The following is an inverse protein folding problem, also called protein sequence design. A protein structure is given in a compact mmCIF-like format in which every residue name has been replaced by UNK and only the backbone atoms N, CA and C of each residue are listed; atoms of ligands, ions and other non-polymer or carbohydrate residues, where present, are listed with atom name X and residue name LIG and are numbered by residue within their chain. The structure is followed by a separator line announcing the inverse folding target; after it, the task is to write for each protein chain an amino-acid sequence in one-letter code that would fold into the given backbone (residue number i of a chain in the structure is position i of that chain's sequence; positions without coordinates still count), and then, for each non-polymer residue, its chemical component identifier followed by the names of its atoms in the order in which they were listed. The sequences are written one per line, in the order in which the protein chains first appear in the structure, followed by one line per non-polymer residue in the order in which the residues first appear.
data_IF_974647379159
#
_entry.id   IF_974647379159
#
_cell.length_a   1.000
_cell.length_b   1.000
_cell.length_c   1.000
_cell.angle_alpha   90.00
_cell.angle_beta   90.00
_cell.angle_gamma   90.00
#
_symmetry.space_group_name_H-M   'P 1'
#
loop_
_entity.id
_entity.type
_entity.pdbx_description
1 polymer ?
#
# COMPACT_ATOMS: atom_id res chain seq x y z
N UNK A 1 -10.03 14.64 -20.67
CA UNK A 1 -9.01 13.58 -21.11
C UNK A 1 -10.01 11.39 -20.92
N UNK A 2 -10.40 11.23 -22.42
CA UNK A 2 -10.77 9.70 -22.82
C UNK A 2 -9.54 9.23 -23.28
N UNK A 3 -9.11 8.35 -22.74
CA UNK A 3 -8.15 7.43 -23.19
C UNK A 3 -7.20 6.65 -22.63
N UNK A 4 -6.41 5.51 -23.13
CA UNK A 4 -6.30 4.08 -22.48
C UNK A 4 -5.44 4.39 -20.73
N UNK A 5 -5.07 5.81 -21.05
CA UNK A 5 -4.36 6.03 -19.23
C UNK A 5 -5.52 6.19 -18.50
N UNK A 6 -6.42 6.56 -18.97
CA UNK A 6 -7.32 7.39 -18.19
C UNK A 6 -8.18 5.48 -17.48
N UNK A 7 -8.56 4.69 -17.90
CA UNK A 7 -8.91 3.66 -17.99
C UNK A 7 -8.43 2.89 -16.88
N UNK A 8 -6.74 2.43 -17.06
CA UNK A 8 -5.67 1.95 -16.28
C UNK A 8 -5.67 2.67 -14.78
N UNK A 9 -6.05 4.09 -14.90
CA UNK A 9 -6.12 4.92 -13.38
C UNK A 9 -7.65 4.69 -13.09
N UNK A 10 -8.65 4.52 -13.47
CA UNK A 10 -10.02 4.02 -13.02
C UNK A 10 -9.88 2.87 -12.44
N UNK A 11 -8.88 2.09 -12.94
CA UNK A 11 -8.96 0.41 -12.65
C UNK A 11 -7.88 0.21 -11.48
N UNK A 12 -6.76 1.44 -11.25
CA UNK A 12 -5.87 1.83 -9.85
C UNK A 12 -6.76 2.26 -8.87
N UNK A 13 -7.62 3.17 -8.96
CA UNK A 13 -8.72 3.94 -8.07
C UNK A 13 -9.57 2.83 -7.36
N UNK A 14 -9.94 1.90 -8.56
CA UNK A 14 -11.02 0.95 -7.80
C UNK A 14 -10.05 0.09 -6.76
N UNK A 15 -9.31 -0.01 -7.48
CA UNK A 15 -8.51 -1.50 -6.48
C UNK A 15 -8.05 -1.15 -5.06
N UNK A 16 -7.69 0.16 -5.17
CA UNK A 16 -7.11 1.28 -4.18
C UNK A 16 -8.53 1.31 -2.96
N UNK A 17 -9.63 1.38 -3.15
CA UNK A 17 -10.83 1.56 -3.45
C UNK A 17 -11.72 0.44 -2.39
N UNK A 18 -10.91 -0.79 -2.83
CA UNK A 18 -11.68 -2.00 -2.45
C UNK A 18 -10.32 -2.69 -1.68
N UNK A 19 -9.40 -2.73 -1.60
CA UNK A 19 -7.54 -2.77 -0.53
C UNK A 19 -8.28 -1.66 0.65
N UNK A 20 -8.24 -0.57 0.44
CA UNK A 20 -8.51 0.34 1.47
C UNK A 20 -9.84 0.28 2.75
N UNK A 21 -10.78 -0.72 1.60
CA UNK A 21 -12.17 -0.83 2.53
C UNK A 21 -12.25 -2.29 3.36
N UNK A 22 -11.78 -3.21 2.57
CA UNK A 22 -11.34 -4.78 3.03
C UNK A 22 -10.01 -4.84 3.49
N UNK A 23 -8.85 -4.47 3.64
CA UNK A 23 -7.76 -4.66 4.23
C UNK A 23 -7.09 -3.55 5.60
N UNK A 24 -7.00 -4.41 6.44
CA UNK A 24 -6.60 -4.02 8.00
C UNK A 24 -5.48 -3.02 8.36
N UNK A 25 -4.29 -3.40 7.54
CA UNK A 25 -2.93 -3.09 7.20
C UNK A 25 -2.43 -2.82 5.80
N UNK A 26 -3.88 -1.80 5.20
CA UNK A 26 -3.41 -1.45 4.23
C UNK A 26 -4.11 0.12 4.36
N UNK A 27 -3.05 1.42 3.13
CA UNK A 27 -3.34 2.65 3.61
C UNK A 27 -4.81 2.83 3.50
N UNK A 28 -5.47 3.82 4.01
CA UNK A 28 -6.78 4.11 4.42
C UNK A 28 -6.90 5.20 3.32
N UNK A 29 -8.09 4.87 2.24
CA UNK A 29 -8.55 6.09 1.32
C UNK A 29 -9.60 6.56 1.90
N UNK A 30 -9.39 7.72 1.89
CA UNK A 30 -10.93 9.01 2.80
C UNK A 30 -11.83 9.43 1.34
N UNK A 31 -11.48 9.60 0.61
CA UNK A 31 -12.08 10.02 -0.60
C UNK A 31 -10.85 10.06 -1.98
N UNK A 32 -11.54 10.28 -3.58
CA UNK A 32 -10.82 10.65 -4.40
C UNK A 32 -11.70 11.81 -5.02
N UNK A 33 -10.88 12.52 -5.50
CA UNK A 33 -11.84 13.97 -6.22
C UNK A 33 -11.23 14.11 -7.21
N UNK A 34 -11.56 15.17 -8.38
CA UNK A 34 -10.46 15.67 -8.98
C UNK A 34 -10.76 17.59 -8.82
N UNK A 35 -9.57 17.58 -8.95
CA UNK A 35 -8.74 19.17 -8.48
C UNK A 35 -8.14 19.55 -10.09
N UNK A 36 -8.14 20.38 -10.54
CA UNK A 36 -7.93 20.96 -11.25
C UNK A 36 -7.44 20.11 -12.80
N UNK A 37 -8.49 19.75 -12.93
CA UNK A 37 -8.18 18.47 -13.78
C UNK A 37 -7.25 17.24 -13.75
N UNK A 38 -6.47 17.08 -12.40
CA UNK A 38 -6.12 16.01 -11.79
C UNK A 38 -6.28 15.39 -10.70
N UNK A 39 -6.40 13.89 -11.08
CA UNK A 39 -7.09 13.09 -10.28
C UNK A 39 -6.47 13.26 -8.84
N UNK A 40 -7.09 13.33 -7.60
CA UNK A 40 -6.52 13.51 -6.19
C UNK A 40 -6.64 12.68 -5.16
N UNK A 41 -6.11 12.05 -4.47
CA UNK A 41 -5.95 10.97 -3.74
C UNK A 41 -6.02 11.25 -2.13
N UNK A 42 -7.33 11.38 -1.42
CA UNK A 42 -7.24 11.36 -0.02
C UNK A 42 -7.36 10.52 0.69
N UNK A 43 -5.82 10.13 1.70
CA UNK A 43 -5.68 9.47 2.47
C UNK A 43 -5.75 9.63 3.63
N UNK A 44 -5.45 8.97 4.86
CA UNK A 44 -4.74 8.75 5.99
C UNK A 44 -3.61 9.63 6.17
N UNK A 45 -3.16 10.41 6.52
CA UNK A 45 -1.82 10.96 6.67
C UNK A 45 -1.03 9.90 7.73
N UNK A 46 -0.01 9.71 7.52
CA UNK A 46 0.53 8.98 8.26
C UNK A 46 2.08 9.46 8.94
N UNK A 47 2.96 9.48 9.56
CA UNK A 47 4.11 9.65 10.33
C UNK A 47 5.50 9.22 9.84
N UNK A 48 5.57 9.08 8.88
CA UNK A 48 6.72 8.79 8.58
C UNK A 48 6.38 7.20 7.48
N UNK A 49 7.55 7.15 6.28
CA UNK A 49 7.45 5.41 6.08
C UNK A 49 8.50 4.83 6.46
N UNK A 50 9.00 3.67 6.20
CA UNK A 50 9.95 2.48 7.40
C UNK A 50 10.84 2.75 6.76
N UNK A 51 11.49 3.10 5.22
CA UNK A 51 12.93 3.79 5.24
C UNK A 51 13.28 5.00 6.17
N UNK A 52 12.53 5.95 6.35
CA UNK A 52 12.93 7.20 7.18
C UNK A 52 13.01 6.86 8.56
N UNK A 53 11.82 5.77 9.01
CA UNK A 53 11.90 5.26 10.53
C UNK A 53 13.40 4.24 10.48
N UNK A 54 13.70 3.88 9.63
CA UNK A 54 15.05 3.11 9.88
C UNK A 54 16.38 4.33 9.79
N UNK A 55 16.45 5.76 8.92
CA UNK A 55 16.88 6.38 8.81
C UNK A 55 17.61 7.06 10.47
N UNK A 56 16.43 7.19 11.12
CA UNK A 56 16.24 7.67 12.73
C UNK A 56 16.99 6.80 13.52
N UNK A 57 17.22 5.63 12.81
CA UNK A 57 17.98 4.30 13.77
C UNK A 57 18.98 3.68 12.99
N UNK A 58 20.16 4.35 12.51
CA UNK A 58 21.02 3.93 11.77
C UNK A 58 22.25 3.41 12.49
N UNK A 59 21.99 2.41 13.71
CA UNK A 59 22.35 1.18 14.49
C UNK A 59 21.50 0.40 14.86
N UNK A 60 20.30 0.16 14.66
CA UNK A 60 19.95 -0.71 14.60
C UNK A 60 19.08 -1.05 16.18
N UNK A 61 18.59 0.61 16.60
CA UNK A 61 18.48 0.55 17.69
C UNK A 61 16.51 0.48 18.00
N UNK A 62 15.89 0.27 16.69
CA UNK A 62 14.45 0.04 16.44
C UNK A 62 14.25 -1.36 17.87
N UNK A 63 13.55 -1.12 18.87
CA UNK A 63 13.38 -2.41 19.88
C UNK A 63 12.34 -3.42 19.05
N UNK A 64 13.21 -5.08 19.60
CA UNK A 64 12.38 -5.94 18.66
C UNK A 64 11.20 -5.64 18.96
N UNK A 65 10.69 -5.45 20.32
CA UNK A 65 8.88 -5.65 19.89
C UNK A 65 8.58 -4.71 19.07
N UNK A 66 8.98 -3.80 18.92
CA UNK A 66 8.34 -2.69 17.07
C UNK A 66 8.76 -3.68 16.00
N UNK A 67 9.67 -4.02 16.02
CA UNK A 67 10.06 -4.39 14.68
C UNK A 67 8.99 -5.81 14.34
N UNK A 68 9.18 -6.63 15.49
CA UNK A 68 8.07 -7.75 15.40
C UNK A 68 6.67 -7.08 15.03
N UNK A 69 5.99 -6.17 15.77
CA UNK A 69 4.62 -5.47 15.33
C UNK A 69 4.48 -4.75 13.85
N UNK A 70 5.74 -4.17 13.61
CA UNK A 70 5.82 -3.84 12.42
C UNK A 70 5.44 -5.39 11.23
N UNK A 71 6.43 -6.00 11.52
CA UNK A 71 6.28 -7.43 10.82
C UNK A 71 5.10 -7.75 10.74
N UNK A 72 4.39 -8.52 11.65
CA UNK A 72 2.65 -8.50 12.10
C UNK A 72 1.55 -8.09 11.33
N UNK A 73 2.44 -6.84 11.11
CA UNK A 73 1.26 -5.71 10.60
C UNK A 73 1.41 -5.95 8.90
N UNK A 74 2.80 -6.21 8.56
CA UNK A 74 3.06 -6.39 7.07
C UNK A 74 2.40 -7.78 6.55
N UNK A 75 2.61 -8.53 7.20
CA UNK A 75 1.96 -10.32 7.09
C UNK A 75 0.52 -10.40 6.84
N UNK A 76 -0.03 -9.46 8.03
CA UNK A 76 -1.73 -9.16 8.01
C UNK A 76 -2.28 -8.48 6.59
N UNK A 77 -1.48 -7.32 6.00
CA UNK A 77 -1.47 -6.64 4.90
C UNK A 77 -1.26 -7.73 3.81
N UNK A 78 -0.61 -7.95 3.83
CA UNK A 78 -0.04 -9.13 2.56
C UNK A 78 -1.42 -10.27 2.41
N UNK A 79 -1.72 -10.79 3.83
CA UNK A 79 -2.41 -12.02 3.96
C UNK A 79 -4.13 -11.40 3.24
N UNK A 80 -4.61 -9.98 3.75
CA UNK A 80 -5.65 -9.61 3.54
C UNK A 80 -5.77 -8.98 1.50
N UNK A 81 -4.59 -8.52 1.09
CA UNK A 81 -4.22 -8.09 0.13
C UNK A 81 -4.76 -10.12 -1.05
N UNK A 82 -3.67 -10.54 -1.08
CA UNK A 82 -3.67 -11.45 -1.41
C UNK A 82 -5.37 -12.22 -1.27
N UNK A 83 -6.30 -12.54 -0.76
CA UNK A 83 -7.50 -12.90 -0.13
C UNK A 83 -8.16 -12.06 -0.89
N UNK A 84 -7.91 -11.22 -1.88
CA UNK A 84 -9.09 -9.96 -2.03
C UNK A 84 -8.37 -10.32 -3.70
N UNK A 85 -7.44 -11.16 -4.10
CA UNK A 85 -6.36 -11.20 -5.17
C UNK A 85 -5.82 -10.02 -5.65
N UNK A 86 -5.21 -9.19 -4.97
CA UNK A 86 -4.48 -8.27 -4.94
C UNK A 86 -2.76 -8.82 -4.71
N UNK A 87 -1.84 -8.36 -5.72
CA UNK A 87 -1.03 -8.83 -5.54
C UNK A 87 0.13 -7.17 -5.17
N UNK A 88 1.26 -8.11 -4.47
CA UNK A 88 2.33 -6.75 -3.82
C UNK A 88 3.35 -7.24 -4.69
N UNK A 89 3.65 -6.47 -5.73
CA UNK A 89 4.86 -6.53 -6.23
C UNK A 89 6.23 -6.01 -5.60
N UNK A 90 6.24 -4.61 -5.00
CA UNK A 90 7.21 -3.86 -4.54
C UNK A 90 6.67 -3.99 -2.96
N UNK A 91 7.31 -4.79 -1.87
CA UNK A 91 6.98 -5.01 -1.35
C UNK A 91 8.65 -4.30 0.15
N UNK A 92 9.01 -3.01 -0.53
CA UNK A 92 10.44 -2.42 0.13
C UNK A 92 9.43 -1.56 1.33
N UNK A 93 10.35 -1.21 2.30
CA UNK A 93 10.37 -0.15 3.31
C UNK A 93 9.73 1.25 2.90
N UNK A 94 9.93 1.75 1.78
CA UNK A 94 9.57 2.82 1.19
C UNK A 94 7.91 2.83 0.96
N UNK A 95 7.57 1.76 1.28
CA UNK A 95 6.14 1.24 0.58
C UNK A 95 5.20 1.05 1.64
N UNK A 96 6.22 1.05 2.81
CA UNK A 96 5.59 0.91 4.06
C UNK A 96 5.30 2.01 4.62
N UNK A 97 4.06 2.47 5.47
CA UNK A 97 3.71 3.73 6.30
C UNK A 97 3.04 3.26 7.54
N UNK A 98 3.63 4.30 8.36
CA UNK A 98 3.98 3.94 9.86
C UNK A 98 3.27 4.84 10.64
N UNK A 99 2.37 4.98 11.67
CA UNK A 99 1.35 6.22 12.24
C UNK A 99 2.41 5.84 13.93
N UNK A 100 3.28 5.10 14.34
CA UNK A 100 3.99 4.86 15.36
C UNK A 100 3.32 3.28 16.42
N UNK A 101 1.90 3.31 15.79
CA UNK A 101 1.43 1.72 16.57
C UNK A 101 1.06 1.16 15.20
N UNK A 102 1.19 1.12 14.40
CA UNK A 102 0.74 0.22 12.70
C UNK A 102 1.40 0.70 11.67
N UNK A 103 1.60 -0.35 11.07
CA UNK A 103 2.66 -0.54 10.05
C UNK A 103 1.51 -0.61 8.98
N UNK A 104 1.23 -0.17 7.74
CA UNK A 104 0.62 -0.17 6.49
C UNK A 104 1.20 -0.35 5.46
N UNK A 105 1.20 -1.20 4.51
CA UNK A 105 1.22 -1.23 3.09
C UNK A 105 0.65 0.02 2.42
N UNK A 106 0.99 0.62 1.56
CA UNK A 106 0.70 1.87 0.88
C UNK A 106 0.68 1.86 -0.91
N UNK A 107 1.64 0.73 -1.18
CA UNK A 107 2.22 0.95 -2.81
C UNK A 107 1.82 -0.57 -2.49
N UNK A 108 1.18 -1.19 -3.83
CA UNK A 108 0.80 -2.20 -4.56
C UNK A 108 0.65 -2.42 -5.80
N UNK A 109 1.57 -2.40 -6.71
CA UNK A 109 1.26 -2.16 -8.12
C UNK A 109 0.60 -3.45 -8.65
N UNK A 110 -0.54 -2.58 -9.65
CA UNK A 110 -1.91 -2.97 -9.84
C UNK A 110 -1.59 -3.77 -10.58
N UNK A 111 -0.86 -4.79 -11.45
CA UNK A 111 -0.31 -5.16 -12.48
C UNK A 111 -1.57 -5.60 -13.19
N UNK A 112 -1.97 -5.19 -14.68
CA UNK A 112 -2.78 -5.93 -15.64
C UNK A 112 -2.05 -7.00 -16.37
N UNK A 113 -0.70 -7.57 -16.12
CA UNK A 113 -0.21 -8.64 -16.64
C UNK A 113 0.48 -9.54 -15.59
N UNK A 114 -0.36 -10.51 -15.16
CA UNK A 114 -0.20 -11.67 -15.22
C UNK A 114 -0.76 -12.92 -15.83
N UNK A 115 -0.65 -12.33 -16.93
CA UNK A 115 -0.79 -13.63 -18.09
C UNK A 115 -0.54 -14.69 -17.20
N UNK A 116 -0.91 -16.00 -17.01
CA UNK A 116 -0.73 -17.07 -16.28
C UNK A 116 0.22 -17.68 -16.77
N UNK A 117 1.69 -17.89 -16.35
CA UNK A 117 2.74 -18.41 -16.24
C UNK A 117 2.60 -19.40 -15.36
N UNK A 118 1.68 -19.77 -14.70
CA UNK A 118 1.78 -20.97 -13.80
C UNK A 118 0.94 -22.12 -14.75
N UNK A 119 2.07 -22.98 -15.25
CA UNK A 119 1.85 -23.90 -15.79
C UNK A 119 0.83 -24.74 -15.75
N UNK A 120 0.57 -25.33 -17.26
CA UNK A 120 -0.15 -26.02 -17.72
C UNK A 120 -0.02 -27.48 -17.23
#
# INVERSE_FOLDING_TARGET
MVGPQWELLQNELRIMQRASSKCGNVVRLLRSCIKDGSLCLVMKQYAMNLKELAALHPQCQVPHHRLLRIGVDVCKGMEDLHREGILVLELKPQNLLWDQHRAVIADFEISHKLDTTLGR
#
